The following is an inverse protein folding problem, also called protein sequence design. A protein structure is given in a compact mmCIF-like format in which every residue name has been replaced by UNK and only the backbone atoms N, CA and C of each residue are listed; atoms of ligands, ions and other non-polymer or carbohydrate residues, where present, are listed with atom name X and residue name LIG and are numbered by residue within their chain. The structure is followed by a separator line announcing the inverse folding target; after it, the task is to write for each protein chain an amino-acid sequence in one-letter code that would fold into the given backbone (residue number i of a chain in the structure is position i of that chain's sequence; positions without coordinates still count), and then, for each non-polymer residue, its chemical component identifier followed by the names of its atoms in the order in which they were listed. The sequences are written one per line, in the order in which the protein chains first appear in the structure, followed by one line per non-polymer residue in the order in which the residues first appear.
data_IF_081155865549
#
_entry.id   IF_081155865549
#
_cell.length_a   1.000
_cell.length_b   1.000
_cell.length_c   1.000
_cell.angle_alpha   90.00
_cell.angle_beta   90.00
_cell.angle_gamma   90.00
#
_symmetry.space_group_name_H-M   'P 1'
#
loop_
_entity.id
_entity.type
_entity.pdbx_description
1 polymer ?
#
# COMPACT_ATOMS: atom_id res chain seq x y z
N UNK A 1 27.24 -43.37 -51.57
CA UNK A 1 27.33 -42.50 -50.88
C UNK A 1 26.40 -41.58 -50.67
N UNK A 2 25.29 -41.53 -49.99
CA UNK A 2 24.25 -40.76 -50.23
C UNK A 2 23.55 -40.69 -48.10
N UNK A 3 24.51 -39.96 -47.57
CA UNK A 3 24.53 -40.12 -46.27
C UNK A 3 23.02 -39.66 -45.38
N UNK A 4 22.56 -41.03 -44.70
CA UNK A 4 21.53 -40.61 -44.02
C UNK A 4 22.01 -39.44 -42.89
N UNK A 5 20.69 -38.37 -42.88
CA UNK A 5 20.93 -37.91 -41.42
C UNK A 5 19.94 -38.35 -40.57
N UNK A 6 20.42 -38.56 -38.98
CA UNK A 6 19.37 -38.99 -38.19
C UNK A 6 18.63 -37.68 -37.85
N UNK A 7 17.37 -38.18 -37.44
CA UNK A 7 16.52 -37.22 -36.84
C UNK A 7 16.86 -37.45 -35.54
N UNK A 8 17.01 -36.70 -34.81
CA UNK A 8 17.54 -36.10 -33.16
C UNK A 8 16.33 -35.52 -32.65
N UNK A 9 15.97 -35.60 -30.86
CA UNK A 9 15.03 -35.59 -30.55
C UNK A 9 14.24 -34.38 -30.20
N UNK A 10 12.91 -33.92 -30.65
CA UNK A 10 12.28 -32.85 -30.71
C UNK A 10 12.34 -32.12 -29.65
N UNK A 11 13.24 -31.09 -29.96
CA UNK A 11 12.35 -29.45 -29.18
C UNK A 11 10.54 -29.19 -29.38
N UNK A 12 10.12 -28.95 -28.52
CA UNK A 12 8.49 -28.90 -28.70
C UNK A 12 8.81 -27.35 -28.87
N UNK A 13 7.77 -26.86 -29.70
CA UNK A 13 7.71 -25.45 -29.73
C UNK A 13 6.81 -25.08 -28.74
N UNK A 14 6.88 -23.36 -28.62
CA UNK A 14 6.31 -22.69 -27.17
C UNK A 14 4.49 -23.32 -27.56
N UNK A 15 4.11 -23.17 -28.87
CA UNK A 15 2.76 -22.74 -29.18
C UNK A 15 2.30 -24.39 -29.28
N UNK A 16 3.64 -25.62 -28.85
CA UNK A 16 3.12 -26.63 -28.52
C UNK A 16 2.73 -26.96 -27.42
N UNK A 17 3.65 -26.52 -27.13
CA UNK A 17 3.42 -27.00 -24.76
C UNK A 17 2.21 -25.81 -24.70
N UNK A 18 2.18 -24.75 -25.40
CA UNK A 18 0.81 -24.10 -24.63
C UNK A 18 -0.67 -24.47 -24.71
N UNK A 19 -1.02 -25.49 -26.07
CA UNK A 19 -2.02 -26.13 -26.88
C UNK A 19 -1.98 -27.25 -25.32
N UNK A 20 -0.79 -28.19 -25.05
CA UNK A 20 -0.83 -28.99 -24.38
C UNK A 20 -1.27 -28.75 -22.72
N UNK A 21 -0.99 -27.54 -22.09
CA UNK A 21 -1.56 -27.04 -21.63
C UNK A 21 -2.50 -26.90 -21.75
N UNK A 22 -3.34 -26.19 -22.47
CA UNK A 22 -4.66 -25.96 -22.35
C UNK A 22 -5.24 -27.24 -22.37
N UNK A 23 -5.09 -28.43 -22.83
CA UNK A 23 -5.60 -29.51 -23.03
C UNK A 23 -5.57 -30.47 -21.96
N UNK A 24 -4.64 -30.53 -21.22
CA UNK A 24 -4.39 -30.74 -19.84
C UNK A 24 -5.02 -29.99 -18.56
N UNK A 25 -5.39 -28.45 -18.51
CA UNK A 25 -6.34 -28.31 -17.51
C UNK A 25 -7.83 -28.34 -17.93
N UNK A 26 -8.24 -28.20 -19.30
CA UNK A 26 -9.30 -29.24 -19.89
C UNK A 26 -9.78 -30.49 -19.10
N UNK A 27 -8.57 -31.09 -19.33
CA UNK A 27 -8.48 -32.17 -18.59
C UNK A 27 -9.10 -32.60 -17.35
N UNK A 28 -8.34 -31.94 -16.25
CA UNK A 28 -8.31 -31.63 -15.04
C UNK A 28 -9.48 -30.70 -14.27
N UNK A 29 -10.37 -29.65 -15.37
CA UNK A 29 -11.81 -29.68 -15.13
C UNK A 29 -12.70 -30.75 -14.99
N UNK A 30 -12.52 -31.25 -16.56
CA UNK A 30 -13.88 -32.60 -16.71
C UNK A 30 -13.53 -33.67 -15.70
N UNK A 31 -12.38 -33.91 -14.89
CA UNK A 31 -12.11 -34.69 -13.85
C UNK A 31 -12.66 -34.26 -12.76
N UNK A 32 -12.93 -33.31 -12.43
CA UNK A 32 -12.97 -32.96 -11.19
C UNK A 32 -15.13 -32.48 -11.48
N UNK A 33 -15.18 -32.55 -12.28
CA UNK A 33 -16.76 -32.21 -12.81
C UNK A 33 -17.17 -33.42 -12.80
N UNK A 34 -16.34 -34.67 -13.10
CA UNK A 34 -17.05 -36.18 -13.11
C UNK A 34 -17.17 -36.70 -11.62
N UNK A 35 -16.37 -36.45 -11.14
CA UNK A 35 -15.91 -36.46 -9.10
C UNK A 35 -15.71 -37.90 -9.65
N UNK A 36 -14.65 -37.83 -10.57
CA UNK A 36 -13.02 -38.92 -10.93
C UNK A 36 -12.46 -38.79 -9.53
N UNK A 37 -11.49 -40.53 -9.29
CA UNK A 37 -11.05 -40.65 -8.05
C UNK A 37 -10.10 -39.54 -7.90
N UNK A 38 -9.78 -39.14 -6.25
CA UNK A 38 -8.34 -38.62 -6.31
C UNK A 38 -7.47 -38.68 -6.75
N UNK A 39 -7.01 -39.69 -6.60
CA UNK A 39 -5.74 -40.29 -7.30
C UNK A 39 -5.42 -40.22 -8.87
N UNK A 40 -6.59 -40.05 -9.55
CA UNK A 40 -6.60 -39.37 -11.33
C UNK A 40 -6.71 -37.98 -10.90
N UNK A 41 -7.56 -37.30 -10.34
CA UNK A 41 -7.20 -36.12 -10.18
C UNK A 41 -5.91 -35.56 -9.94
N UNK A 42 -5.12 -35.69 -8.91
CA UNK A 42 -3.63 -35.95 -8.53
C UNK A 42 -2.60 -35.63 -9.16
N UNK A 43 -2.41 -36.84 -10.14
CA UNK A 43 -1.78 -37.25 -11.11
C UNK A 43 -2.14 -36.32 -12.65
N UNK A 44 -3.89 -35.87 -12.86
CA UNK A 44 -3.70 -35.17 -13.76
C UNK A 44 -3.02 -32.89 -13.65
N UNK A 45 -2.91 -33.23 -12.10
CA UNK A 45 -2.53 -31.73 -11.55
C UNK A 45 -1.31 -31.91 -11.25
N UNK A 46 -0.59 -32.85 -11.33
CA UNK A 46 1.08 -33.07 -11.21
C UNK A 46 1.49 -32.68 -12.85
N UNK A 47 1.06 -33.20 -13.62
CA UNK A 47 1.41 -33.14 -15.39
C UNK A 47 1.36 -31.78 -15.56
N UNK A 48 -0.15 -31.20 -15.03
CA UNK A 48 -0.29 -29.79 -15.31
C UNK A 48 1.02 -28.43 -14.42
N UNK A 49 1.06 -28.99 -13.67
CA UNK A 49 2.25 -28.19 -12.34
C UNK A 49 3.93 -28.07 -13.65
N UNK A 50 3.98 -29.44 -14.17
CA UNK A 50 5.13 -30.21 -14.90
C UNK A 50 5.13 -29.17 -15.78
N UNK A 51 4.15 -29.46 -16.86
CA UNK A 51 3.79 -28.66 -17.88
C UNK A 51 4.05 -26.87 -17.79
N UNK A 52 3.32 -26.08 -16.99
CA UNK A 52 3.32 -24.85 -16.54
C UNK A 52 5.31 -24.68 -16.05
N UNK A 53 5.75 -25.44 -15.59
CA UNK A 53 7.41 -25.52 -14.98
C UNK A 53 8.15 -25.10 -16.66
N UNK A 54 7.91 -26.32 -17.73
CA UNK A 54 8.33 -26.13 -19.03
C UNK A 54 7.90 -25.10 -19.56
N UNK A 55 7.00 -24.37 -19.77
CA UNK A 55 6.53 -23.53 -20.73
C UNK A 55 7.05 -22.13 -19.91
N UNK A 56 6.95 -22.63 -18.87
CA UNK A 56 7.86 -20.70 -18.28
C UNK A 56 9.23 -20.94 -18.49
N UNK A 57 9.95 -22.16 -18.30
CA UNK A 57 11.79 -22.27 -19.20
C UNK A 57 11.57 -22.09 -19.75
N UNK A 58 10.62 -22.46 -21.02
CA UNK A 58 11.12 -22.16 -22.56
C UNK A 58 10.56 -20.75 -23.40
N UNK A 59 9.80 -20.15 -22.92
CA UNK A 59 9.05 -18.35 -22.66
C UNK A 59 9.59 -17.69 -22.11
N UNK A 60 9.99 -18.29 -20.63
CA UNK A 60 10.30 -16.72 -19.82
C UNK A 60 9.20 -16.52 -19.12
N UNK A 61 7.87 -17.00 -19.70
CA UNK A 61 6.50 -16.41 -19.32
C UNK A 61 5.87 -17.34 -18.31
N UNK A 62 5.30 -16.82 -17.17
CA UNK A 62 3.72 -17.63 -16.96
C UNK A 62 2.39 -18.06 -17.61
N UNK A 63 2.66 -19.13 -17.82
CA UNK A 63 1.17 -19.35 -18.44
C UNK A 63 0.14 -19.06 -18.07
N UNK A 64 -0.75 -18.62 -19.21
CA UNK A 64 -1.91 -17.48 -18.96
C UNK A 64 -2.97 -18.40 -20.00
N UNK A 65 -4.05 -19.05 -19.94
CA UNK A 65 -4.89 -19.89 -20.50
C UNK A 65 -5.89 -18.29 -21.58
N UNK A 66 -5.92 -18.74 -22.53
CA UNK A 66 -6.53 -17.49 -23.65
C UNK A 66 -5.54 -16.66 -24.21
N UNK A 67 -4.04 -17.23 -23.31
CA UNK A 67 -3.27 -15.91 -24.08
C UNK A 67 -1.95 -17.03 -25.11
N UNK A 68 -1.68 -17.04 -26.43
CA UNK A 68 -1.22 -17.84 -27.20
C UNK A 68 0.23 -17.04 -27.06
N UNK A 69 1.46 -17.62 -26.93
CA UNK A 69 2.99 -17.11 -27.57
C UNK A 69 2.87 -16.27 -28.37
N UNK A 70 3.68 -14.89 -29.20
CA UNK A 70 3.50 -14.38 -30.27
C UNK A 70 4.95 -14.32 -30.40
N UNK A 71 4.92 -15.11 -32.10
CA UNK A 71 6.12 -15.19 -32.89
C UNK A 71 6.14 -13.76 -33.32
N UNK A 72 7.03 -13.06 -32.70
CA UNK A 72 7.51 -11.69 -32.94
C UNK A 72 9.32 -11.65 -33.00
N UNK A 73 9.27 -11.65 -34.16
CA UNK A 73 11.04 -11.22 -33.81
C UNK A 73 11.04 -9.18 -33.30
N UNK A 74 12.05 -8.69 -32.70
CA UNK A 74 11.87 -7.53 -32.22
C UNK A 74 12.41 -6.49 -33.24
N UNK A 75 11.48 -6.02 -33.29
CA UNK A 75 11.84 -4.30 -33.83
C UNK A 75 11.76 -3.61 -32.63
N UNK A 76 12.53 -2.25 -33.10
CA UNK A 76 12.60 -1.49 -31.60
C UNK A 76 11.64 -0.46 -31.64
N UNK A 77 11.22 -0.01 -30.69
CA UNK A 77 9.90 0.59 -30.32
C UNK A 77 10.29 1.71 -29.19
N UNK A 78 10.25 2.99 -29.15
CA UNK A 78 10.72 3.65 -27.82
C UNK A 78 10.12 4.31 -27.09
N UNK A 79 9.18 2.99 -26.06
CA UNK A 79 8.62 3.28 -25.09
C UNK A 79 9.67 3.31 -24.00
N UNK A 80 9.31 3.63 -22.49
CA UNK A 80 10.85 3.55 -21.43
C UNK A 80 9.71 1.88 -21.35
N UNK A 81 11.10 0.76 -21.74
CA UNK A 81 11.72 -0.38 -21.77
C UNK A 81 11.92 -0.24 -20.13
N UNK A 82 10.59 -1.06 -19.49
CA UNK A 82 11.16 -1.63 -17.99
C UNK A 82 12.41 -2.29 -18.12
N UNK A 83 13.72 -2.12 -17.73
CA UNK A 83 14.96 -2.50 -17.83
C UNK A 83 14.83 -3.48 -16.70
N UNK A 84 14.76 -4.98 -17.39
CA UNK A 84 15.33 -5.76 -16.09
C UNK A 84 15.97 -5.55 -14.78
N UNK A 85 15.34 -5.69 -13.93
CA UNK A 85 15.52 -5.42 -12.36
C UNK A 85 15.30 -3.75 -11.62
N UNK A 86 14.27 -3.38 -12.35
CA UNK A 86 13.65 -2.18 -11.80
C UNK A 86 12.43 -2.53 -10.94
N UNK A 87 12.88 -1.79 -9.64
CA UNK A 87 11.70 -2.03 -8.67
C UNK A 87 9.82 -1.35 -9.63
N UNK A 88 9.39 -2.35 -8.96
CA UNK A 88 7.37 -1.91 -9.43
C UNK A 88 6.62 -1.33 -8.20
N UNK A 89 6.25 -0.35 -8.22
CA UNK A 89 5.30 0.38 -7.67
C UNK A 89 4.32 1.10 -8.21
N UNK A 90 2.99 0.48 -7.55
CA UNK A 90 1.97 1.37 -8.17
C UNK A 90 0.78 0.97 -7.08
N UNK A 91 -0.28 1.45 -7.29
CA UNK A 91 -1.48 1.36 -6.27
C UNK A 91 -1.74 -0.13 -5.66
N UNK A 92 -1.67 -0.96 -6.24
CA UNK A 92 -1.66 -2.51 -6.12
C UNK A 92 -1.02 -3.53 -6.07
N UNK A 93 0.33 -2.87 -6.54
CA UNK A 93 1.89 -3.69 -6.65
C UNK A 93 2.44 -3.51 -6.45
N UNK A 94 3.17 -3.53 -5.49
CA UNK A 94 5.03 -3.36 -5.01
C UNK A 94 5.79 -4.74 -4.77
N UNK A 95 6.49 -4.76 -5.57
CA UNK A 95 7.98 -5.94 -5.73
C UNK A 95 9.43 -5.11 -6.24
N UNK A 96 9.86 -5.69 -5.54
CA UNK A 96 11.80 -5.66 -6.15
C UNK A 96 12.64 -6.96 -6.12
N UNK A 97 13.49 -7.00 -6.54
CA UNK A 97 14.36 -8.30 -6.14
C UNK A 97 15.46 -7.89 -5.30
N UNK A 98 15.45 -6.57 -4.60
CA UNK A 98 16.03 -6.23 -3.97
C UNK A 98 15.66 -6.82 -1.99
N UNK A 99 17.01 -7.85 -1.26
CA UNK A 99 16.59 -8.21 -0.24
C UNK A 99 16.65 -6.73 0.93
N UNK A 100 17.14 -5.36 0.19
CA UNK A 100 17.31 -4.41 1.41
C UNK A 100 15.66 -3.29 1.10
N UNK A 101 15.11 -4.07 0.24
CA UNK A 101 14.09 -3.02 -0.45
C UNK A 101 13.78 -2.48 -1.32
N UNK A 102 12.69 -1.24 -1.72
CA UNK A 102 12.67 -0.33 -2.53
C UNK A 102 13.51 0.42 -2.55
N UNK A 103 14.31 1.41 -4.11
CA UNK A 103 15.48 1.87 -3.70
C UNK A 103 14.20 3.48 -3.87
N UNK A 104 14.35 3.53 -2.68
CA UNK A 104 13.30 5.01 -2.09
C UNK A 104 13.72 6.63 -2.97
N UNK A 105 15.27 6.44 -3.29
CA UNK A 105 15.90 7.94 -4.03
C UNK A 105 15.40 7.64 -5.68
N UNK A 106 15.45 6.48 -6.08
CA UNK A 106 15.47 6.34 -7.47
C UNK A 106 14.28 6.28 -7.49
N UNK A 107 12.98 5.79 -6.36
CA UNK A 107 11.84 6.10 -7.06
C UNK A 107 11.09 7.72 -6.81
N UNK A 108 11.91 8.72 -5.95
CA UNK A 108 11.89 10.21 -5.53
C UNK A 108 12.00 10.52 -7.22
N UNK A 109 13.00 10.08 -8.13
CA UNK A 109 13.70 10.42 -9.60
C UNK A 109 12.40 10.41 -10.29
N UNK A 110 12.03 9.03 -10.65
CA UNK A 110 10.52 8.27 -11.48
C UNK A 110 9.38 8.77 -10.95
N UNK A 111 8.78 8.98 -10.13
CA UNK A 111 7.61 10.22 -9.25
C UNK A 111 7.94 11.45 -9.68
N UNK A 112 8.85 11.92 -9.52
CA UNK A 112 9.25 13.60 -10.30
C UNK A 112 8.64 14.35 -8.54
N UNK A 113 8.80 13.61 -7.42
CA UNK A 113 8.60 13.94 -5.96
C UNK A 113 9.66 14.63 -5.22
N UNK A 114 9.83 15.54 -4.12
CA UNK A 114 11.22 15.90 -3.80
C UNK A 114 11.35 15.36 -2.55
N UNK A 115 12.81 15.24 -1.80
CA UNK A 115 13.22 14.49 -0.54
C UNK A 115 12.87 15.62 0.15
N UNK A 116 12.43 14.87 1.21
CA UNK A 116 12.55 15.43 2.78
C UNK A 116 13.65 15.47 3.00
N UNK A 117 14.06 16.39 3.49
CA UNK A 117 15.94 17.03 3.86
C UNK A 117 15.43 17.79 5.08
N UNK A 118 16.82 17.40 5.92
CA UNK A 118 17.07 18.31 7.39
C UNK A 118 16.53 19.77 7.89
N UNK A 119 16.49 20.51 6.42
CA UNK A 119 16.08 21.96 6.47
C UNK A 119 14.86 21.33 6.64
N UNK A 120 13.94 20.74 5.77
CA UNK A 120 11.92 20.66 5.90
C UNK A 120 11.99 20.85 7.31
N UNK A 121 12.66 19.06 7.54
CA UNK A 121 12.62 19.00 9.16
C UNK A 121 12.48 19.78 10.20
N UNK A 122 13.58 20.46 10.03
CA UNK A 122 13.88 21.52 11.22
C UNK A 122 13.04 22.88 11.21
N UNK A 123 12.15 23.02 9.34
CA UNK A 123 11.25 24.12 9.35
C UNK A 123 10.14 23.65 10.32
N UNK A 124 9.15 21.94 10.07
CA UNK A 124 8.06 21.60 10.68
C UNK A 124 8.43 21.87 12.52
N UNK A 125 9.61 21.38 12.76
CA UNK A 125 9.93 21.58 14.00
C UNK A 125 9.61 22.77 14.19
N UNK A 126 9.86 23.61 13.96
CA UNK A 126 10.02 25.28 14.23
C UNK A 126 8.74 25.80 13.94
N UNK A 127 7.88 25.91 12.92
CA UNK A 127 6.66 26.08 12.85
C UNK A 127 6.14 25.37 14.06
N UNK A 128 5.60 23.98 14.27
CA UNK A 128 4.67 23.35 15.19
C UNK A 128 5.11 23.54 16.72
N UNK A 129 6.37 24.35 17.24
CA UNK A 129 7.41 24.38 18.22
C UNK A 129 7.12 22.70 18.82
N UNK A 130 6.91 21.50 17.87
CA UNK A 130 7.08 20.34 18.59
C UNK A 130 7.85 19.27 18.03
N UNK A 131 8.98 18.12 18.64
CA UNK A 131 9.55 17.92 18.12
C UNK A 131 8.97 16.84 16.82
N UNK A 132 9.84 16.81 15.89
CA UNK A 132 9.38 15.94 14.42
C UNK A 132 9.22 14.59 15.07
N UNK A 133 8.23 14.18 14.64
CA UNK A 133 7.38 12.60 14.48
C UNK A 133 8.58 11.28 14.03
N UNK A 134 8.90 10.72 14.87
CA UNK A 134 10.29 9.92 14.67
C UNK A 134 10.31 9.33 13.13
N UNK A 135 9.00 9.37 12.07
CA UNK A 135 8.90 8.81 11.00
C UNK A 135 9.59 10.06 9.76
N UNK A 136 9.65 11.01 10.37
CA UNK A 136 10.48 12.23 9.70
C UNK A 136 12.10 11.94 9.89
N UNK A 137 12.21 11.71 11.29
CA UNK A 137 13.72 11.39 12.19
C UNK A 137 14.22 10.54 11.80
N UNK A 138 13.77 9.14 11.02
CA UNK A 138 13.90 8.48 10.26
C UNK A 138 14.27 8.24 9.22
N UNK A 139 13.51 9.04 8.36
CA UNK A 139 13.17 8.89 6.84
C UNK A 139 12.05 7.84 6.46
N UNK A 140 11.14 7.28 7.24
CA UNK A 140 10.05 6.47 7.63
C UNK A 140 9.10 7.49 6.41
N UNK A 141 8.90 8.37 6.03
CA UNK A 141 8.45 9.46 5.41
C UNK A 141 9.37 10.30 5.04
N UNK A 142 9.75 10.12 3.77
CA UNK A 142 11.32 10.30 3.07
C UNK A 142 10.37 11.41 1.85
N UNK A 143 9.88 11.90 0.87
CA UNK A 143 9.54 12.13 -0.02
C UNK A 143 7.87 12.98 0.33
N UNK A 144 7.89 14.33 -0.53
CA UNK A 144 6.78 15.26 -0.52
C UNK A 144 6.57 15.67 -1.73
N UNK A 145 5.13 16.71 -1.90
CA UNK A 145 5.00 17.55 -2.67
C UNK A 145 4.71 19.05 -1.89
N UNK A 146 4.99 20.27 -2.68
CA UNK A 146 4.53 21.11 -2.13
C UNK A 146 4.47 21.23 -0.51
N UNK A 147 5.07 20.42 0.56
CA UNK A 147 4.95 20.87 1.72
C UNK A 147 5.88 22.39 2.44
N UNK A 148 6.38 22.96 1.63
CA UNK A 148 7.14 24.13 2.02
C UNK A 148 5.79 24.94 1.62
N UNK A 149 4.80 24.78 0.79
CA UNK A 149 3.45 25.60 0.60
C UNK A 149 2.50 25.60 1.78
N UNK A 150 2.31 24.28 2.31
CA UNK A 150 1.49 24.14 3.34
C UNK A 150 2.03 24.99 4.99
N UNK A 151 3.29 25.13 4.93
CA UNK A 151 4.00 25.14 6.11
C UNK A 151 3.66 27.16 6.28
N UNK A 152 4.16 27.42 4.74
CA UNK A 152 4.02 28.82 4.46
C UNK A 152 2.43 29.49 4.39
N UNK A 153 1.83 28.79 3.82
CA UNK A 153 0.11 29.06 4.42
C UNK A 153 -0.12 28.87 5.80
N UNK A 154 0.46 27.77 6.81
CA UNK A 154 0.04 27.67 8.29
C UNK A 154 0.79 29.19 8.93
N UNK A 155 2.44 29.12 8.67
CA UNK A 155 3.00 30.70 9.11
C UNK A 155 2.20 32.17 8.71
N UNK A 156 1.47 32.07 8.09
CA UNK A 156 0.37 33.02 7.40
C UNK A 156 -1.00 33.08 8.16
N UNK A 157 -0.99 31.99 9.26
CA UNK A 157 -2.10 32.01 9.83
C UNK A 157 -3.71 31.36 8.51
N UNK A 158 -3.45 30.84 7.44
CA UNK A 158 -4.41 30.61 6.72
C UNK A 158 -4.28 28.89 7.34
N UNK A 159 -5.61 28.70 7.36
CA UNK A 159 -5.77 27.17 7.29
C UNK A 159 -5.64 26.31 6.23
N UNK A 160 -5.50 25.16 6.57
CA UNK A 160 -5.42 23.92 5.54
C UNK A 160 -6.16 22.53 6.24
N UNK A 161 -6.19 21.94 5.23
CA UNK A 161 -7.02 19.89 5.92
C UNK A 161 -6.12 19.23 5.55
N UNK A 162 -6.26 18.09 6.52
CA UNK A 162 -5.90 16.70 5.88
C UNK A 162 -6.56 15.75 4.93
N UNK A 163 -6.31 14.95 4.29
CA UNK A 163 -6.94 13.75 3.60
C UNK A 163 -6.52 12.68 3.62
N UNK A 164 -6.49 11.26 4.08
CA UNK A 164 -6.16 10.14 3.62
C UNK A 164 -6.93 9.42 3.88
N UNK A 165 -6.88 8.45 3.20
CA UNK A 165 -8.30 6.97 3.11
C UNK A 165 -7.49 5.35 3.26
N UNK A 166 -8.73 4.76 2.98
CA UNK A 166 -8.47 3.19 3.38
C UNK A 166 -9.11 2.56 2.46
N UNK A 167 -9.17 1.62 1.50
CA UNK A 167 -9.39 0.91 0.83
C UNK A 167 -10.01 -0.61 1.39
N UNK A 168 -10.53 -0.65 2.08
CA UNK A 168 -11.40 -2.00 3.60
C UNK A 168 -11.76 -3.20 2.24
N UNK A 169 -10.44 -3.84 2.55
CA UNK A 169 -10.54 -5.35 2.22
C UNK A 169 -11.41 -6.26 2.80
N UNK A 170 -10.88 -6.36 4.04
CA UNK A 170 -11.05 -7.10 5.66
C UNK A 170 -11.50 -6.53 6.60
N UNK A 171 -12.09 -7.57 7.04
CA UNK A 171 -12.92 -6.52 8.85
C UNK A 171 -11.09 -6.09 9.38
N UNK A 172 -10.31 -6.66 9.52
CA UNK A 172 -9.23 -6.14 10.51
C UNK A 172 -8.34 -5.73 9.19
N UNK A 173 -7.37 -4.83 9.98
CA UNK A 173 -6.43 -3.68 9.37
C UNK A 173 -4.88 -4.88 10.16
N UNK A 174 -4.05 -4.28 9.65
CA UNK A 174 -2.37 -4.83 10.23
C UNK A 174 -1.66 -3.55 10.30
N UNK A 175 -0.57 -3.57 11.22
CA UNK A 175 0.14 -3.24 11.41
C UNK A 175 0.75 -1.71 10.58
N UNK A 176 0.93 -2.51 8.87
CA UNK A 176 1.59 -1.51 7.77
C UNK A 176 0.42 -0.98 7.64
N UNK A 177 -0.97 -0.77 7.77
CA UNK A 177 -1.76 0.50 7.66
C UNK A 177 -1.65 1.20 8.82
N UNK A 178 -0.93 0.97 9.88
CA UNK A 178 -1.29 2.25 10.82
C UNK A 178 -0.52 3.18 10.99
N UNK A 179 1.11 3.11 9.93
CA UNK A 179 2.13 3.88 9.53
C UNK A 179 1.23 5.49 9.19
N UNK A 180 0.56 5.23 7.97
CA UNK A 180 -0.19 6.31 7.28
C UNK A 180 -0.99 7.12 8.86
N UNK A 181 -1.74 6.19 9.56
CA UNK A 181 -2.68 6.85 10.44
C UNK A 181 -2.12 7.46 11.75
N UNK A 182 -0.99 6.74 11.82
CA UNK A 182 -0.09 7.18 13.31
C UNK A 182 0.57 8.85 13.01
N UNK A 183 0.84 8.67 11.57
CA UNK A 183 1.50 10.09 11.20
C UNK A 183 0.23 11.29 10.70
N UNK A 184 -1.00 10.55 10.45
CA UNK A 184 -1.87 11.81 10.10
C UNK A 184 -2.41 12.36 11.21
N UNK A 185 -2.73 11.47 12.67
CA UNK A 185 -2.89 11.84 14.12
C UNK A 185 -1.80 12.71 14.35
N UNK A 186 -0.24 12.46 14.53
CA UNK A 186 0.63 13.49 14.85
C UNK A 186 0.20 14.06 13.76
N UNK A 187 -0.16 14.62 13.36
CA UNK A 187 0.15 16.08 12.17
C UNK A 187 -1.27 16.68 12.18
N UNK A 188 -2.35 15.68 12.59
CA UNK A 188 -3.42 16.69 13.38
C UNK A 188 -3.46 17.13 14.56
N UNK A 189 -2.88 16.99 15.56
CA UNK A 189 -2.47 16.97 16.79
C UNK A 189 -1.49 18.30 16.22
N UNK A 190 0.02 18.48 15.85
CA UNK A 190 0.16 19.30 15.98
C UNK A 190 0.06 20.59 15.31
N UNK A 191 -0.66 20.75 14.11
CA UNK A 191 -0.95 21.71 13.67
C UNK A 191 -2.59 22.28 13.93
N UNK A 192 -2.69 21.42 14.18
CA UNK A 192 -4.35 22.11 14.94
C UNK A 192 -5.65 22.01 13.46
N UNK A 193 -6.00 20.93 12.62
CA UNK A 193 -6.57 21.01 11.94
C UNK A 193 -7.40 19.92 10.97
N UNK A 194 -8.52 20.24 10.58
CA UNK A 194 -9.41 19.15 10.19
C UNK A 194 -9.27 17.82 9.54
N UNK A 195 -9.47 16.86 9.49
CA UNK A 195 -9.12 15.91 8.66
C UNK A 195 -10.48 15.42 8.34
N UNK A 196 -10.26 14.31 6.74
CA UNK A 196 -11.27 13.66 5.99
C UNK A 196 -10.56 12.35 5.52
N UNK A 197 -11.06 11.54 6.04
CA UNK A 197 -10.77 10.28 5.65
C UNK A 197 -11.71 9.61 5.03
N UNK A 198 -11.14 8.78 3.60
CA UNK A 198 -12.01 8.47 2.64
C UNK A 198 -11.98 6.88 2.87
N UNK A 199 -13.12 5.85 2.76
CA UNK A 199 -13.09 4.93 3.00
C UNK A 199 -13.69 4.16 1.50
N UNK A 200 -12.98 3.82 0.87
CA UNK A 200 -13.04 3.52 -0.49
C UNK A 200 -13.85 1.92 -1.44
N UNK A 201 -14.65 1.87 -0.41
CA UNK A 201 -15.71 0.69 -0.28
C UNK A 201 -16.40 0.45 -2.00
N UNK A 202 -16.64 1.30 -2.72
CA UNK A 202 -17.06 1.42 -3.91
C UNK A 202 -16.06 0.92 -4.91
N UNK A 203 -14.70 1.25 -4.78
CA UNK A 203 -13.57 0.62 -5.22
C UNK A 203 -13.27 -0.78 -4.93
N UNK A 204 -13.28 -1.20 -3.59
CA UNK A 204 -13.63 -2.68 -3.12
C UNK A 204 -14.66 -3.55 -3.96
N UNK A 205 -15.99 -2.69 -3.92
CA UNK A 205 -17.05 -3.79 -4.91
C UNK A 205 -16.44 -3.82 -5.92
N UNK A 206 -15.58 -2.68 -6.57
CA UNK A 206 -15.20 -2.60 -8.38
C UNK A 206 -14.25 -3.93 -8.88
N UNK A 207 -13.12 -3.94 -7.27
CA UNK A 207 -11.83 -4.71 -7.66
C UNK A 207 -12.04 -5.90 -7.11
N UNK A 208 -13.15 -6.44 -5.96
CA UNK A 208 -13.27 -7.54 -5.79
C UNK A 208 -14.90 -8.31 -5.82
N UNK A 209 -14.88 -9.52 -5.81
CA UNK A 209 -16.17 -10.37 -5.63
C UNK A 209 -16.67 -10.51 -4.42
N UNK A 210 -16.84 -9.37 -3.78
CA UNK A 210 -17.73 -8.95 -2.95
C UNK A 210 -19.16 -7.86 -3.21
N UNK A 211 -20.02 -8.54 -2.18
CA UNK A 211 -21.25 -7.31 -2.22
C UNK A 211 -21.28 -6.29 -1.51
N UNK A 212 -22.24 -5.19 -2.11
CA UNK A 212 -22.24 -3.97 -1.45
C UNK A 212 -22.19 -3.68 -0.13
N UNK A 213 -23.18 -4.81 0.31
CA UNK A 213 -23.55 -4.38 1.68
C UNK A 213 -22.08 -5.18 2.84
N UNK A 214 -21.67 -6.31 2.17
CA UNK A 214 -20.35 -6.62 2.32
C UNK A 214 -18.98 -5.55 1.92
N UNK A 215 -18.86 -4.72 1.43
CA UNK A 215 -17.77 -3.73 1.35
C UNK A 215 -18.39 -2.51 1.91
N UNK A 216 -19.70 -2.22 2.20
CA UNK A 216 -19.83 -1.43 3.36
C UNK A 216 -19.90 -1.04 4.56
N UNK A 217 -19.72 -2.74 4.95
CA UNK A 217 -19.44 -3.75 6.76
C UNK A 217 -17.92 -3.30 6.70
N UNK A 218 -17.16 -3.72 5.90
CA UNK A 218 -15.77 -3.24 6.02
C UNK A 218 -15.18 -2.58 6.23
N UNK A 219 -16.05 -1.07 5.23
CA UNK A 219 -15.94 0.47 6.18
C UNK A 219 -15.97 0.64 7.38
N UNK A 220 -17.18 0.19 7.80
CA UNK A 220 -18.07 0.71 9.57
C UNK A 220 -16.57 -0.10 10.31
N UNK A 221 -16.59 -1.70 9.90
CA UNK A 221 -15.09 -2.34 10.90
C UNK A 221 -13.94 -1.34 10.73
N UNK A 222 -13.14 -1.19 9.21
CA UNK A 222 -12.11 -0.69 9.35
C UNK A 222 -12.55 1.14 9.89
N UNK A 223 -12.77 1.53 10.03
CA UNK A 223 -13.42 3.06 10.67
C UNK A 223 -13.50 2.90 12.00
N UNK A 224 -13.41 1.84 12.89
CA UNK A 224 -13.86 1.42 14.57
C UNK A 224 -12.18 1.12 14.72
N UNK A 225 -11.31 0.60 13.67
CA UNK A 225 -9.33 0.53 13.82
C UNK A 225 -9.43 1.92 13.42
N UNK A 226 -9.82 2.92 12.53
CA UNK A 226 -9.02 4.25 12.53
C UNK A 226 -9.25 5.05 13.60
N UNK A 227 -10.77 5.16 14.00
CA UNK A 227 -10.76 6.11 15.42
C UNK A 227 -10.13 5.41 16.34
N UNK A 228 -9.95 3.97 16.43
CA UNK A 228 -8.93 3.76 17.77
C UNK A 228 -7.67 4.08 17.52
N UNK A 229 -6.68 5.03 16.54
CA UNK A 229 -5.62 5.07 16.31
C UNK A 229 -6.07 6.46 17.37
N UNK A 230 -7.17 7.38 17.93
CA UNK A 230 -7.11 8.19 18.50
C UNK A 230 -7.26 9.55 17.56
N UNK A 231 -7.92 9.32 16.79
CA UNK A 231 -8.26 10.95 16.07
C UNK A 231 -9.38 11.65 16.41
N UNK A 232 -9.60 13.18 16.81
CA UNK A 232 -9.95 13.70 17.47
C UNK A 232 -11.72 14.13 16.82
N UNK A 233 -12.51 13.58 17.35
CA UNK A 233 -14.00 13.46 16.79
C UNK A 233 -14.52 14.60 16.70
N UNK A 234 -14.02 15.76 17.17
CA UNK A 234 -14.47 17.41 16.95
C UNK A 234 -14.04 17.62 15.10
N UNK A 235 -12.22 17.24 14.90
CA UNK A 235 -11.86 17.66 13.67
C UNK A 235 -11.66 16.61 12.99
N UNK A 236 -12.52 15.43 12.68
CA UNK A 236 -12.57 14.46 11.82
C UNK A 236 -13.45 13.66 11.31
N UNK A 237 -13.43 13.50 10.31
CA UNK A 237 -15.23 13.11 8.85
C UNK A 237 -14.30 11.83 8.41
N UNK A 238 -14.98 10.60 8.73
CA UNK A 238 -14.66 9.60 8.09
C UNK A 238 -15.65 9.37 6.90
N UNK A 239 -15.62 9.02 5.84
CA UNK A 239 -16.72 8.55 4.94
C UNK A 239 -16.52 7.99 4.39
N UNK A 240 -17.66 6.36 4.03
CA UNK A 240 -17.89 5.94 2.68
C UNK A 240 -18.04 6.64 1.61
N UNK A 241 -17.66 5.85 0.68
CA UNK A 241 -17.71 6.18 -1.00
C UNK A 241 -19.09 6.21 -1.06
N UNK A 242 -19.48 5.06 -1.14
CA UNK A 242 -21.16 4.55 -1.46
C UNK A 242 -22.04 5.60 -0.81
N UNK A 243 -21.91 5.84 0.23
CA UNK A 243 -23.15 6.49 1.44
C UNK A 243 -22.80 7.96 0.98
N UNK A 244 -21.38 8.68 1.00
CA UNK A 244 -21.62 10.11 1.12
C UNK A 244 -21.18 10.37 -0.45
N UNK A 245 -21.51 10.35 -1.26
CA UNK A 245 -21.48 10.25 -2.82
C UNK A 245 -23.02 10.40 -3.27
N UNK A 246 -24.07 10.06 -2.00
CA UNK A 246 -25.69 10.49 -1.98
C UNK A 246 -26.03 11.30 -1.20
N UNK A 247 -24.86 12.06 -0.77
CA UNK A 247 -25.38 12.48 0.36
C UNK A 247 -24.81 13.96 0.19
N UNK A 248 -23.57 14.01 -0.59
CA UNK A 248 -22.99 15.45 -0.90
C UNK A 248 -22.94 16.09 -2.55
N UNK A 249 -23.54 17.09 -2.99
CA UNK A 249 -23.98 17.48 -4.51
C UNK A 249 -22.73 18.07 -4.59
N UNK A 250 -21.74 18.40 -3.31
CA UNK A 250 -20.15 18.77 -3.55
C UNK A 250 -19.26 18.30 -3.91
N UNK A 251 -19.14 16.98 -3.20
CA UNK A 251 -18.36 15.67 -3.76
C UNK A 251 -18.87 15.00 -5.56
N UNK A 252 -19.76 14.58 -6.02
CA UNK A 252 -19.84 14.06 -7.33
C UNK A 252 -20.03 15.47 -8.07
N UNK A 253 -19.99 16.77 -8.33
CA UNK A 253 -19.54 17.72 -8.51
C UNK A 253 -18.43 18.15 -8.84
N UNK A 254 -17.69 17.63 -8.01
CA UNK A 254 -15.64 17.29 -7.86
C UNK A 254 -15.50 16.21 -9.12
N UNK A 255 -16.04 14.99 -8.36
CA UNK A 255 -16.13 14.09 -9.59
C UNK A 255 -16.26 13.91 -10.75
N UNK A 256 -16.87 14.69 -11.00
CA UNK A 256 -17.35 14.53 -12.06
C UNK A 256 -16.78 16.13 -13.54
N UNK A 257 -16.43 17.12 -12.07
CA UNK A 257 -14.96 17.89 -13.21
C UNK A 257 -13.56 17.45 -13.10
N UNK A 258 -13.76 16.20 -12.81
CA UNK A 258 -11.93 15.95 -12.59
C UNK A 258 -12.23 14.59 -13.94
N UNK A 259 -13.37 13.86 -14.17
CA UNK A 259 -13.97 12.65 -15.53
C UNK A 259 -13.61 13.24 -16.66
N UNK A 260 -14.17 14.95 -16.56
CA UNK A 260 -14.07 15.58 -18.07
C UNK A 260 -12.61 16.23 -18.27
N UNK A 261 -11.64 15.92 -17.32
CA UNK A 261 -10.48 16.66 -17.65
C UNK A 261 -9.36 15.48 -17.68
N UNK A 262 -9.57 14.39 -17.23
CA UNK A 262 -8.50 13.02 -17.06
C UNK A 262 -9.54 11.52 -18.85
N UNK A 263 -8.52 11.60 -19.42
CA UNK A 263 -8.91 11.13 -20.52
C UNK A 263 -8.58 9.25 -20.23
N UNK A 264 -9.60 8.36 -21.12
CA UNK A 264 -9.09 7.08 -20.76
C UNK A 264 -7.55 6.93 -21.05
N UNK A 265 -6.95 7.58 -22.18
CA UNK A 265 -5.39 7.20 -22.30
C UNK A 265 -4.72 7.71 -21.01
N UNK A 266 -4.61 8.60 -20.77
CA UNK A 266 -4.20 8.76 -19.35
C UNK A 266 -4.32 7.33 -18.46
N UNK A 267 -5.24 7.17 -18.04
CA UNK A 267 -5.38 6.02 -16.89
C UNK A 267 -4.90 5.08 -16.97
N UNK A 268 -4.79 4.40 -18.35
CA UNK A 268 -4.45 3.39 -19.07
C UNK A 268 -2.47 3.62 -18.67
N UNK A 269 -2.12 5.05 -19.05
CA UNK A 269 -0.72 5.01 -18.78
C UNK A 269 -0.07 4.94 -17.44
N UNK A 270 -1.38 5.60 -16.58
CA UNK A 270 -0.74 6.17 -15.00
C UNK A 270 -1.08 4.20 -14.38
N UNK A 271 -2.23 3.79 -14.51
CA UNK A 271 -2.61 2.90 -13.58
C UNK A 271 -2.77 1.29 -14.81
N UNK A 272 -2.25 1.27 -15.37
CA UNK A 272 -2.23 -0.24 -16.71
C UNK A 272 -3.72 -0.26 -17.13
N UNK A 273 -4.77 0.01 -16.76
CA UNK A 273 -5.87 -0.39 -16.78
C UNK A 273 -5.82 -0.55 -18.70
N UNK A 274 -7.01 -1.28 -18.78
CA UNK A 274 -7.49 -1.96 -20.48
C UNK A 274 -8.32 -1.88 -21.00
N UNK A 275 -8.39 -1.62 -21.74
CA UNK A 275 -9.91 -1.93 -22.90
C UNK A 275 -11.17 -3.07 -22.28
N UNK A 276 -10.46 -3.88 -21.84
CA UNK A 276 -11.27 -4.74 -21.01
C UNK A 276 -11.99 -4.45 -19.48
N UNK A 277 -10.91 -3.49 -18.86
CA UNK A 277 -11.41 -3.20 -17.47
C UNK A 277 -12.99 -2.87 -17.59
N UNK A 278 -13.90 -2.61 -16.60
CA UNK A 278 -15.42 -2.20 -16.42
C UNK A 278 -14.64 -0.61 -16.25
N UNK A 279 -15.91 0.03 -16.37
CA UNK A 279 -16.10 1.44 -16.96
C UNK A 279 -15.95 2.09 -15.08
N UNK A 280 -16.43 1.47 -14.45
CA UNK A 280 -16.57 2.14 -12.92
C UNK A 280 -15.12 1.98 -12.34
N UNK A 281 -13.79 0.60 -12.93
CA UNK A 281 -12.24 0.71 -12.51
C UNK A 281 -11.78 2.47 -13.24
N UNK A 282 -12.19 2.46 -14.96
CA UNK A 282 -11.77 3.57 -15.21
C UNK A 282 -11.71 4.99 -15.22
N UNK A 283 -12.84 4.93 -14.09
CA UNK A 283 -13.36 6.26 -13.56
C UNK A 283 -13.19 6.61 -12.10
N UNK A 284 -12.74 5.28 -11.16
CA UNK A 284 -12.66 5.21 -9.57
C UNK A 284 -11.57 6.31 -9.65
N UNK A 285 -10.33 6.46 -10.50
CA UNK A 285 -9.13 7.35 -9.93
C UNK A 285 -9.99 8.78 -9.97
N UNK A 286 -11.50 9.27 -10.49
CA UNK A 286 -11.44 10.70 -10.10
C UNK A 286 -12.64 10.76 -8.93
N UNK A 287 -12.81 9.68 -8.25
CA UNK A 287 -13.60 9.23 -6.84
C UNK A 287 -12.79 9.51 -5.81
N UNK A 288 -11.35 9.32 -6.20
CA UNK A 288 -9.99 9.41 -5.01
C UNK A 288 -9.20 10.38 -5.32
N UNK A 289 -9.92 11.36 -6.36
CA UNK A 289 -8.89 12.95 -6.37
C UNK A 289 -9.94 13.92 -5.48
N UNK A 290 -11.19 13.57 -5.88
CA UNK A 290 -12.21 14.58 -5.10
C UNK A 290 -11.99 15.38 -3.60
N UNK A 291 -11.61 14.08 -3.18
CA UNK A 291 -11.35 14.81 -1.21
C UNK A 291 -10.19 15.84 -1.53
N UNK A 292 -9.62 15.38 -2.14
CA UNK A 292 -8.41 16.68 -2.04
C UNK A 292 -8.77 18.17 -2.61
N UNK A 293 -10.22 18.47 -2.94
CA UNK A 293 -10.59 19.41 -3.03
C UNK A 293 -11.70 19.84 -2.02
N UNK A 294 -11.62 21.06 -0.95
CA UNK A 294 -12.57 21.61 0.16
C UNK A 294 -13.87 21.78 -0.59
N UNK A 295 -14.29 21.91 -1.61
CA UNK A 295 -15.67 21.92 -1.88
C UNK A 295 -16.30 20.75 -2.38
N UNK A 296 -15.42 19.86 -1.66
CA UNK A 296 -16.24 18.47 -2.17
C UNK A 296 -16.86 18.48 -0.88
N UNK A 297 -16.45 19.03 0.65
CA UNK A 297 -17.15 19.02 1.48
C UNK A 297 -17.89 20.28 2.13
N UNK A 298 -19.18 20.60 1.41
CA UNK A 298 -19.31 21.90 1.78
C UNK A 298 -20.20 22.33 3.25
N UNK A 299 -20.62 21.00 4.15
CA UNK A 299 -20.85 20.72 5.48
C UNK A 299 -19.61 21.38 6.71
N UNK A 300 -18.44 21.41 6.52
CA UNK A 300 -17.11 21.64 6.89
C UNK A 300 -16.67 22.46 6.12
N UNK A 301 -16.43 22.74 4.97
CA UNK A 301 -15.82 24.33 4.28
C UNK A 301 -16.48 25.29 3.81
N UNK A 302 -17.88 25.26 3.75
CA UNK A 302 -18.90 26.08 3.51
C UNK A 302 -18.48 26.73 2.02
N UNK A 303 -18.50 25.58 0.69
CA UNK A 303 -18.36 25.80 -0.17
C UNK A 303 -16.72 26.63 -0.63
N UNK A 304 -16.00 27.02 0.66
CA UNK A 304 -14.48 27.07 -0.09
C UNK A 304 -13.60 26.50 -0.67
N UNK A 305 -13.35 27.30 -1.48
CA UNK A 305 -12.32 26.43 -2.72
C UNK A 305 -10.61 26.94 -2.95
N UNK A 306 -10.43 27.55 -1.59
CA UNK A 306 -8.84 27.97 -1.45
C UNK A 306 -8.43 27.13 -0.16
N UNK A 307 -8.76 26.08 0.47
CA UNK A 307 -8.56 25.37 1.27
C UNK A 307 -7.73 24.46 0.98
N UNK A 308 -5.99 24.90 0.96
CA UNK A 308 -5.41 23.87 1.11
C UNK A 308 -5.23 22.39 1.60
N UNK A 309 -4.81 21.69 0.92
CA UNK A 309 -5.08 20.02 1.52
C UNK A 309 -3.73 19.43 1.16
N UNK A 310 -3.50 18.74 2.46
CA UNK A 310 -2.22 18.02 2.38
C UNK A 310 -2.83 16.30 2.54
N UNK A 311 -1.80 15.86 1.87
CA UNK A 311 -2.28 14.13 1.90
C UNK A 311 -0.98 13.38 2.32
N UNK A 312 -1.16 12.77 3.24
CA UNK A 312 0.20 11.49 4.12
C UNK A 312 -0.84 10.31 3.33
N UNK A 313 0.24 9.46 2.97
CA UNK A 313 0.06 8.46 2.48
C UNK A 313 1.69 7.63 2.06
N UNK A 314 1.19 6.21 1.62
CA UNK A 314 2.58 5.57 1.45
C UNK A 314 2.37 6.15 -0.69
N UNK A 315 4.14 5.87 -0.40
CA UNK A 315 4.53 6.56 -2.00
C UNK A 315 3.70 5.57 -3.39
N UNK A 316 2.69 4.62 -3.05
CA UNK A 316 1.87 3.81 -4.44
C UNK A 316 0.86 4.67 -4.30
N UNK A 317 0.36 5.70 -3.39
CA UNK A 317 -0.76 6.36 -3.41
C UNK A 317 -0.25 7.70 -4.73
N UNK A 318 0.78 8.05 -5.08
CA UNK A 318 1.17 9.12 -5.86
C UNK A 318 0.36 9.50 -6.76
N UNK A 319 0.60 7.73 -7.74
CA UNK A 319 -0.04 8.55 -9.16
C UNK A 319 -1.66 8.88 -8.94
N UNK A 320 -2.39 8.32 -8.30
CA UNK A 320 -3.64 9.42 -8.40
C UNK A 320 -3.48 10.65 -7.98
N UNK A 321 -2.85 11.19 -7.22
CA UNK A 321 -2.84 13.06 -6.73
C UNK A 321 -1.82 13.43 -7.78
N UNK A 322 -0.77 12.56 -8.11
CA UNK A 322 0.00 13.30 -9.33
C UNK A 322 -0.98 13.89 -10.31
N UNK A 323 -1.69 12.65 -10.93
CA UNK A 323 -3.10 13.07 -11.86
C UNK A 323 -3.73 14.16 -11.18
N UNK A 324 -4.44 14.22 -9.99
CA UNK A 324 -5.00 15.26 -9.29
C UNK A 324 -4.76 16.40 -9.57
N UNK A 325 -3.07 16.16 -9.04
CA UNK A 325 -1.89 17.91 -9.30
C UNK A 325 -2.14 18.29 -10.59
N UNK A 326 -2.35 17.33 -11.81
CA UNK A 326 -2.54 18.09 -13.48
C UNK A 326 -3.53 18.78 -13.93
N UNK A 327 -4.65 17.96 -12.69
CA UNK A 327 -6.25 17.86 -13.51
C UNK A 327 -6.83 19.58 -12.34
N UNK A 328 -6.15 19.82 -11.01
CA UNK A 328 -6.33 20.79 -9.96
C UNK A 328 -6.40 22.53 -10.77
N UNK A 329 -5.64 22.73 -11.39
CA UNK A 329 -5.49 23.95 -12.02
C UNK A 329 -6.42 24.54 -13.21
N UNK A 330 -6.34 23.38 -13.97
CA UNK A 330 -7.85 23.24 -15.23
C UNK A 330 -9.21 23.37 -14.36
N UNK A 331 -9.62 22.92 -13.23
CA UNK A 331 -10.86 23.01 -12.12
C UNK A 331 -10.81 24.49 -11.80
N UNK A 332 -9.64 24.95 -11.08
CA UNK A 332 -9.79 26.47 -10.84
C UNK A 332 -9.65 26.24 -9.37
N UNK A 333 -8.54 25.19 -9.04
CA UNK A 333 -8.23 24.44 -7.46
C UNK A 333 -6.92 24.63 -7.29
N UNK A 334 -6.64 24.62 -5.92
CA UNK A 334 -4.82 24.64 -5.11
C UNK A 334 -4.52 22.97 -5.38
N UNK A 335 -3.50 22.71 -6.15
CA UNK A 335 -2.98 21.72 -5.72
C UNK A 335 -2.92 21.12 -5.18
N UNK A 336 -3.11 19.88 -4.09
CA UNK A 336 -2.96 19.13 -3.34
C UNK A 336 -1.52 18.72 -2.67
N UNK A 337 -0.95 18.66 -1.42
CA UNK A 337 0.43 18.59 -1.13
C UNK A 337 0.36 17.35 -0.85
N UNK A 338 1.62 16.44 -0.57
CA UNK A 338 1.73 15.26 -0.14
C UNK A 338 3.10 15.00 0.91
N UNK A 339 2.71 14.10 1.60
CA UNK A 339 4.02 13.36 1.97
C UNK A 339 3.52 11.77 2.48
N UNK A 340 4.66 11.61 1.54
CA UNK A 340 4.85 10.31 1.31
C UNK A 340 5.48 9.07 2.31
N UNK A 341 4.94 7.99 2.50
CA UNK A 341 6.03 7.02 3.60
C UNK A 341 6.42 6.28 3.06
N UNK A 342 7.87 5.37 2.97
CA UNK A 342 8.38 3.93 2.83
C UNK A 342 6.91 2.65 2.90
N UNK A 343 7.22 1.63 2.59
CA UNK A 343 6.47 0.57 2.79
C UNK A 343 6.75 -0.24 4.10
N UNK A 344 6.16 -0.63 4.47
CA UNK A 344 5.98 -1.76 5.95
C UNK A 344 6.19 -2.97 5.34
N UNK A 345 7.42 -3.66 5.47
CA UNK A 345 7.88 -4.73 4.49
C UNK A 345 6.80 -6.18 5.11
N UNK A 346 6.78 -7.08 4.17
CA UNK A 346 6.46 -8.23 4.67
C UNK A 346 7.18 -9.06 5.51
N UNK A 347 6.40 -9.77 6.42
CA UNK A 347 7.32 -10.88 7.26
C UNK A 347 8.07 -11.43 6.56
N UNK A 348 8.07 -12.03 5.39
CA UNK A 348 9.00 -12.80 4.78
C UNK A 348 10.16 -12.23 4.20
N UNK A 349 10.14 -10.55 4.19
CA UNK A 349 11.39 -9.95 3.42
C UNK A 349 10.72 -8.16 2.92
N UNK A 350 12.13 -7.67 2.69
CA UNK A 350 11.61 -6.33 2.28
C UNK A 350 11.03 -6.03 0.72
N UNK A 351 11.02 -7.74 -0.18
CA UNK A 351 10.80 -7.65 -1.14
C UNK A 351 9.36 -6.98 -1.80
N UNK A 352 8.40 -7.57 -0.72
CA UNK A 352 6.78 -7.39 -1.05
C UNK A 352 6.60 -5.89 0.46
N UNK A 353 5.52 -5.62 -0.34
CA UNK A 353 4.92 -4.90 1.31
C UNK A 353 4.10 -5.79 1.92
N UNK A 354 3.70 -5.40 3.28
CA UNK A 354 2.68 -6.67 3.83
C UNK A 354 1.34 -6.32 3.05
N UNK A 355 0.45 -7.27 3.02
CA UNK A 355 -0.72 -7.64 2.71
C UNK A 355 -1.35 -8.27 3.12
N UNK A 356 -2.65 -8.04 3.94
CA UNK A 356 -3.66 -8.53 4.03
C UNK A 356 -3.95 -10.19 3.01
N UNK A 357 -3.38 -9.83 2.19
CA UNK A 357 -4.01 -10.79 1.39
C UNK A 357 -3.21 -12.08 1.67
N UNK A 358 -2.03 -12.02 1.89
CA UNK A 358 -1.34 -13.15 2.73
C UNK A 358 -1.04 -13.14 4.16
N UNK A 359 -1.70 -14.02 4.54
CA UNK A 359 -2.18 -14.02 6.47
C UNK A 359 -0.87 -14.66 7.12
N UNK A 360 0.12 -14.71 6.74
CA UNK A 360 1.58 -15.12 6.99
C UNK A 360 2.58 -14.47 6.59
N UNK A 361 1.74 -13.18 5.55
CA UNK A 361 2.73 -11.96 5.58
C UNK A 361 2.52 -10.84 7.04
N UNK A 362 1.79 -11.11 7.89
CA UNK A 362 0.86 -10.02 8.50
C UNK A 362 0.38 -9.84 9.41
N UNK A 363 0.99 -9.02 10.56
CA UNK A 363 0.43 -8.83 11.51
C UNK A 363 -0.67 -8.09 11.96
N UNK A 364 -1.94 -8.60 12.39
CA UNK A 364 -2.92 -8.14 12.15
C UNK A 364 -2.92 -7.46 13.30
N UNK A 365 -4.11 -6.43 13.70
CA UNK A 365 -4.80 -5.68 14.31
C UNK A 365 -5.63 -6.16 15.50
N UNK A 366 -5.63 -7.44 15.54
CA UNK A 366 -6.56 -8.33 15.92
C UNK A 366 -5.53 -9.50 16.33
N UNK A 367 -4.36 -9.77 16.35
CA UNK A 367 -3.59 -10.95 16.83
C UNK A 367 -3.42 -10.89 18.20
N UNK A 368 -3.71 -11.85 18.56
CA UNK A 368 -3.66 -12.07 20.14
C UNK A 368 -1.86 -11.92 20.71
N UNK A 369 -1.62 -11.46 21.99
CA UNK A 369 0.00 -11.45 21.91
C UNK A 369 0.75 -12.76 22.20
N UNK A 370 -0.14 -13.83 21.73
CA UNK A 370 0.60 -15.49 21.49
C UNK A 370 0.91 -15.55 20.03
N UNK A 371 0.17 -15.20 19.21
CA UNK A 371 -0.08 -15.04 17.64
C UNK A 371 0.93 -13.64 16.75
N UNK A 372 1.40 -13.05 17.76
CA UNK A 372 2.33 -12.13 17.12
C UNK A 372 3.73 -12.63 17.34
N UNK A 373 3.45 -13.20 18.45
CA UNK A 373 5.26 -13.67 19.05
C UNK A 373 5.85 -14.99 18.29
N UNK A 374 4.45 -15.76 17.69
CA UNK A 374 4.21 -16.89 16.88
C UNK A 374 4.97 -16.07 15.48
N UNK A 375 4.17 -15.60 14.53
CA UNK A 375 4.57 -14.72 13.56
C UNK A 375 5.89 -14.22 13.68
N UNK A 376 5.85 -13.36 14.69
CA UNK A 376 7.52 -12.88 14.81
C UNK A 376 8.55 -13.99 14.73
N UNK A 377 8.53 -14.97 15.28
CA UNK A 377 9.59 -15.84 15.67
C UNK A 377 9.66 -16.86 14.62
N UNK A 378 8.50 -17.66 13.41
CA UNK A 378 8.37 -18.49 12.74
C UNK A 378 9.08 -17.46 11.40
N UNK A 379 8.10 -16.43 10.70
CA UNK A 379 7.91 -15.97 9.84
C UNK A 379 8.90 -14.69 9.65
N UNK A 380 9.17 -13.94 10.58
CA UNK A 380 9.97 -13.06 10.24
C UNK A 380 11.34 -13.32 9.58
N UNK A 381 12.12 -12.13 8.43
CA UNK A 381 13.47 -13.03 8.10
C UNK A 381 14.03 -12.54 8.76
N UNK A 382 15.48 -13.33 8.91
CA UNK A 382 16.26 -12.74 9.77
C UNK A 382 17.46 -12.33 8.86
N UNK A 383 18.13 -11.50 9.12
CA UNK A 383 19.58 -11.07 8.60
C UNK A 383 20.91 -11.39 9.76
N UNK A 384 20.16 -12.08 10.41
CA UNK A 384 21.77 -13.00 10.83
C UNK A 384 22.23 -13.76 10.85
N UNK A 385 23.08 -14.59 10.84
CA UNK A 385 23.84 -15.76 10.34
C UNK A 385 23.60 -17.20 10.81
N UNK A 386 23.34 -18.26 10.10
CA UNK A 386 23.19 -19.87 10.59
C UNK A 386 23.13 -20.00 11.71
N UNK A 387 24.43 -19.57 12.31
CA UNK A 387 24.66 -20.64 13.36
C UNK A 387 25.39 -19.46 14.90
N UNK A 388 25.17 -19.51 15.76
CA UNK A 388 25.37 -18.65 16.85
C UNK A 388 27.00 -18.55 16.39
N UNK A 389 28.15 -19.18 16.16
CA UNK A 389 29.28 -19.28 16.37
C UNK A 389 29.65 -18.26 15.14
N UNK A 390 28.96 -18.31 13.79
CA UNK A 390 28.75 -17.27 13.17
C UNK A 390 28.27 -16.80 13.46
N UNK A 391 27.45 -15.79 13.78
CA UNK A 391 26.56 -14.50 13.91
C UNK A 391 27.46 -13.98 15.29
N UNK A 392 27.97 -14.38 16.16
CA UNK A 392 28.96 -13.90 17.52
C UNK A 392 30.09 -13.31 15.86
N UNK A 393 30.74 -13.94 15.58
CA UNK A 393 31.86 -13.20 14.82
C UNK A 393 31.71 -12.31 13.22
N UNK A 394 30.80 -12.95 12.70
CA UNK A 394 30.30 -11.78 11.69
C UNK A 394 29.69 -10.81 11.81
N UNK A 395 28.53 -11.06 13.10
CA UNK A 395 26.90 -10.04 13.29
C UNK A 395 26.21 -10.48 11.77
N UNK A 396 24.88 -9.54 12.64
CA UNK A 396 23.45 -9.82 12.00
C UNK A 396 23.74 -8.36 10.35
N UNK A 397 23.13 -8.55 9.60
CA UNK A 397 22.73 -7.35 8.54
C UNK A 397 21.78 -6.66 8.94
N UNK A 398 20.98 -5.36 9.66
CA UNK A 398 19.98 -4.84 10.41
C UNK A 398 19.67 -4.48 9.14
N UNK A 399 20.15 -4.32 7.93
CA UNK A 399 19.51 -3.58 6.74
C UNK A 399 18.39 -4.46 5.93
N UNK A 400 18.47 -5.62 5.85
CA UNK A 400 17.37 -6.90 5.83
C UNK A 400 17.19 -7.43 6.69
N UNK A 401 17.11 -7.43 7.83
CA UNK A 401 16.11 -8.02 9.04
C UNK A 401 14.96 -7.30 9.23
N UNK A 402 13.81 -8.18 8.92
CA UNK A 402 12.57 -7.53 9.26
C UNK A 402 12.51 -6.80 10.64
N UNK A 403 12.98 -7.68 11.21
CA UNK A 403 12.20 -7.67 12.76
C UNK A 403 13.32 -6.07 13.63
N UNK A 404 14.51 -6.02 12.98
CA UNK A 404 15.27 -4.51 12.85
C UNK A 404 14.10 -3.54 12.05
N UNK A 405 13.91 -3.75 10.79
CA UNK A 405 13.23 -2.92 10.19
C UNK A 405 11.62 -2.27 10.89
N UNK A 406 11.22 -3.48 11.41
CA UNK A 406 9.75 -3.25 12.42
C UNK A 406 10.05 -2.18 13.84
N UNK A 407 11.01 -2.60 14.06
CA UNK A 407 11.82 -1.64 15.19
C UNK A 407 11.93 -0.14 15.14
N UNK A 408 12.56 0.17 13.88
CA UNK A 408 12.71 1.67 12.83
C UNK A 408 11.14 1.89 13.03
N UNK A 409 10.20 1.50 13.14
CA UNK A 409 9.21 2.00 12.49
C UNK A 409 8.10 2.40 14.25
N UNK A 410 8.36 0.94 15.35
CA UNK A 410 7.42 1.25 16.45
C UNK A 410 8.58 1.73 17.76
N UNK A 411 9.58 1.49 17.75
CA UNK A 411 10.36 1.64 19.17
C UNK A 411 10.62 3.45 19.15
N UNK A 412 9.79 4.23 19.81
CA UNK A 412 10.45 4.97 20.07
C UNK A 412 11.71 5.51 20.28
N UNK A 413 12.54 5.11 20.96
CA UNK A 413 13.72 5.30 21.79
C UNK A 413 14.67 5.04 20.42
N UNK A 414 15.36 6.41 20.26
CA UNK A 414 16.42 6.36 18.98
C UNK A 414 17.57 6.35 19.46
N UNK A 415 17.98 6.19 20.68
CA UNK A 415 19.28 5.72 21.52
C UNK A 415 19.34 4.24 21.73
N UNK A 416 18.04 3.83 22.26
CA UNK A 416 17.74 1.99 21.92
C UNK A 416 17.71 1.48 20.94
N UNK A 417 16.95 2.14 19.92
CA UNK A 417 17.39 1.66 18.95
C UNK A 417 18.49 2.17 17.92
N UNK A 418 19.69 2.51 17.95
CA UNK A 418 20.94 2.76 17.64
C UNK A 418 21.77 1.75 18.62
N UNK A 419 21.53 1.82 19.85
CA UNK A 419 22.27 0.39 20.40
C UNK A 419 21.72 -0.86 20.13
N UNK A 420 20.52 -0.93 19.56
CA UNK A 420 19.78 -2.78 18.92
C UNK A 420 21.01 -2.65 17.55
N UNK A 421 20.91 -1.76 16.82
CA UNK A 421 22.05 -1.76 15.33
C UNK A 421 23.03 -1.78 15.45
N UNK A 422 24.04 -1.50 16.68
CA UNK A 422 24.79 -1.44 17.12
C UNK A 422 25.41 -3.20 17.78
N UNK A 423 24.71 -3.64 18.35
CA UNK A 423 24.85 -4.51 19.34
C UNK A 423 24.75 -5.61 18.07
N UNK A 424 23.01 -5.68 17.15
CA UNK A 424 23.13 -6.85 16.31
C UNK A 424 24.55 -6.75 14.63
N UNK A 425 24.80 -6.07 15.04
CA UNK A 425 25.97 -5.89 13.61
C UNK A 425 27.18 -6.17 14.36
N UNK A 426 27.34 -5.97 15.55
CA UNK A 426 28.53 -6.72 15.66
C UNK A 426 28.45 -8.07 16.39
N UNK A 427 27.25 -8.57 16.46
CA UNK A 427 27.29 -9.93 16.36
C UNK A 427 26.82 -10.21 18.29
N UNK A 428 27.13 -8.97 19.10
CA UNK A 428 26.84 -9.10 20.47
C UNK A 428 25.40 -9.22 20.55
N UNK A 429 24.05 -8.89 20.08
CA UNK A 429 22.60 -9.30 19.95
C UNK A 429 22.45 -10.75 18.97
N UNK A 430 21.90 -11.41 19.49
CA UNK A 430 21.51 -12.84 18.62
C UNK A 430 19.95 -12.37 18.05
N UNK A 431 19.42 -13.24 17.29
CA UNK A 431 18.26 -12.71 16.15
C UNK A 431 17.29 -12.97 17.24
N UNK A 432 17.59 -14.08 18.33
CA UNK A 432 16.47 -14.10 18.98
C UNK A 432 15.95 -13.40 20.30
N UNK A 433 17.66 -12.28 20.65
CA UNK A 433 17.14 -11.88 21.28
C UNK A 433 16.40 -10.43 20.36
N UNK A 434 16.88 -9.98 19.46
CA UNK A 434 16.18 -8.65 18.71
C UNK A 434 14.56 -9.09 18.45
N UNK A 435 14.31 -10.32 17.99
CA UNK A 435 12.87 -11.00 17.87
C UNK A 435 12.16 -10.51 19.01
N UNK A 436 12.96 -10.42 20.02
CA UNK A 436 12.27 -10.80 21.65
C UNK A 436 12.33 -9.24 21.93
N UNK A 437 12.84 -7.97 21.34
CA UNK A 437 12.72 -6.70 21.91
C UNK A 437 11.47 -6.23 20.71
N UNK A 438 11.06 -6.61 19.66
CA UNK A 438 10.29 -6.41 18.57
C UNK A 438 8.96 -7.06 19.34
N UNK A 439 8.75 -8.09 19.47
CA UNK A 439 7.80 -8.67 20.10
C UNK A 439 7.47 -7.94 21.41
N UNK A 440 8.03 -7.27 22.36
CA UNK A 440 8.24 -6.90 23.75
C UNK A 440 7.49 -4.99 22.88
N UNK A 441 7.97 -4.95 22.08
CA UNK A 441 7.50 -3.48 21.17
C UNK A 441 6.03 -3.52 20.70
N UNK A 442 5.31 -4.54 20.11
CA UNK A 442 4.45 -4.67 19.10
C UNK A 442 3.31 -4.98 20.20
N UNK A 443 3.66 -5.55 21.24
CA UNK A 443 2.51 -6.27 21.97
C UNK A 443 1.69 -5.65 22.60
N UNK A 444 2.50 -4.38 23.26
CA UNK A 444 1.64 -3.25 24.23
C UNK A 444 1.10 -2.25 23.23
N UNK A 445 1.14 -1.80 22.34
CA UNK A 445 1.23 -1.06 21.01
C UNK A 445 -0.09 -1.46 20.72
N UNK A 446 -0.48 -2.77 20.16
CA UNK A 446 -1.43 -3.66 19.62
C UNK A 446 -2.41 -3.99 20.56
N UNK A 447 -2.54 -4.22 21.92
CA UNK A 447 -3.14 -4.19 23.24
C UNK A 447 -3.46 -3.07 23.33
N UNK A 448 -2.61 -1.87 23.40
CA UNK A 448 -3.78 -1.15 23.43
C UNK A 448 -4.87 -0.30 22.13
N UNK A 449 -4.02 -0.90 21.12
CA UNK A 449 -5.52 -0.05 20.06
C UNK A 449 -6.33 -1.19 20.28
N UNK A 450 -6.20 -2.72 20.81
CA UNK A 450 -7.20 -3.35 20.87
C UNK A 450 -8.24 -3.20 21.84
N UNK A 451 -7.32 -2.34 23.17
CA UNK A 451 -8.44 -1.17 24.06
C UNK A 451 -9.30 -1.10 24.07
N UNK A 452 -8.51 0.21 23.05
CA UNK A 452 -9.40 1.68 22.64
C UNK A 452 -10.38 1.52 21.47
N UNK A 453 -10.35 0.52 20.33
CA UNK A 453 -11.24 -0.29 19.42
C UNK A 453 -12.20 -0.37 20.26
N UNK A 454 -12.41 -1.64 21.32
CA UNK A 454 -13.16 -2.01 22.48
C UNK A 454 -14.13 -0.54 22.65
N UNK A 455 -13.52 0.35 23.02
CA UNK A 455 -14.20 1.39 23.50
C UNK A 455 -15.28 2.19 22.27
N UNK A 456 -14.74 2.00 21.21
CA UNK A 456 -15.49 2.64 20.26
C UNK A 456 -17.06 2.06 19.57
N UNK A 457 -18.01 2.79 20.26
CA UNK A 457 -19.46 2.55 20.25
C UNK A 457 -19.89 2.66 18.45
N UNK A 458 -20.95 2.24 18.54
CA UNK A 458 -21.73 2.16 17.02
C UNK A 458 -22.17 4.06 16.91
N UNK A 459 -22.44 4.43 18.25
CA UNK A 459 -23.03 6.04 17.57
C UNK A 459 -21.34 6.82 17.86
N UNK A 460 -20.72 6.30 18.33
CA UNK A 460 -19.46 6.84 18.06
C UNK A 460 -18.57 6.48 16.80
N UNK A 461 -18.72 5.56 15.77
CA UNK A 461 -18.35 5.60 14.27
C UNK A 461 -19.84 6.54 13.71
N UNK A 462 -20.79 6.18 14.28
CA UNK A 462 -21.97 7.36 13.48
C UNK A 462 -21.44 8.67 13.49
N UNK A 463 -21.39 9.11 14.73
CA UNK A 463 -20.18 10.47 14.59
C UNK A 463 -19.59 10.87 14.11
N UNK A 464 -18.63 9.87 14.11
CA UNK A 464 -17.00 10.29 12.71
C UNK A 464 -17.52 10.12 11.52
N UNK A 465 -18.86 9.38 11.33
CA UNK A 465 -18.77 9.13 9.99
C UNK A 465 -20.80 10.18 9.57
N UNK A 466 -21.25 10.90 10.30
CA UNK A 466 -22.08 12.22 10.17
C UNK A 466 -21.18 13.16 9.22
N UNK A 467 -22.19 13.61 8.17
CA UNK A 467 -21.40 14.87 7.43
C UNK A 467 -22.39 15.80 8.33
N UNK A 468 -20.98 16.67 8.65
CA UNK A 468 -21.19 17.85 9.93
C UNK A 468 -20.24 18.75 9.90
N UNK A 469 -20.57 19.85 10.94
CA UNK A 469 -19.47 21.13 10.77
C UNK A 469 -18.88 20.49 11.85
N UNK A 470 -17.38 20.64 11.52
CA UNK A 470 -15.94 20.39 12.70
C UNK A 470 -15.84 21.78 13.14
N UNK A 471 -15.01 21.27 14.21
CA UNK A 471 -14.49 22.70 15.21
C UNK A 471 -13.72 23.54 15.05
N UNK A 472 -14.00 24.08 13.64
CA UNK A 472 -13.42 25.29 12.69
C UNK A 472 -14.63 26.22 12.07
N UNK A 473 -13.91 27.35 11.92
CA UNK A 473 -14.25 28.39 11.02
C UNK A 473 -13.95 28.95 9.58
N UNK A 474 -14.91 29.05 8.86
CA UNK A 474 -14.55 29.18 7.41
C UNK A 474 -14.84 29.82 6.74
#
# INVERSE_FOLDING_TARGET
MTDCQEEGPGNATPMEVFEKLTAQGDKVRALKTEKADKADIDAAVQLLLKLKVDYKTLTGQDYKAGCPPSNSTPTQDNGPSVTEGEDMVDPWNVSTSSAKGVDYDKLIVRFGSSKIDQELVDRIERVTGQKPHQFLRRGIFFSHRDMHQILDAYENKKSFYLYTGRGPSSEAMHVGHLIPFIFTKWLQDVFDIPLVIQLTDDEKYLWKDLSLEECHRYAVENAKDIIACGFDVNKTFIFSDLDYMGMSPGFYRNVVKVQKHVTFNQVKGIFGFTDSDCIGKISFPAIQAAPSFSTSFPQIFNGRKDVQCLIPCAIDQDPYFRMTRDVAPRIGYPKPALLHSTFFPALQGAQTKMSASDPNSSIFLTDTAKQIKNKINKHAFSGGKDTIEEHRKYGGNAEVDVSFMYLTFFLEDDEQLEKIRKDYTSGALLTGELKKCLIETLQPMIMAHQERRKQVTEETVQQFMTPRRLDFNY
#
